data_IF_038710150819
#
_entry.id   IF_038710150819
#
_cell.length_a   1.000
_cell.length_b   1.000
_cell.length_c   1.000
_cell.angle_alpha   90.00
_cell.angle_beta   90.00
_cell.angle_gamma   90.00
#
_symmetry.space_group_name_H-M   'P 1'
#
loop_
_entity.id
_entity.type
_entity.pdbx_description
1 polymer ?
#
# COMPACT_ATOMS: atom_id res chain seq x y z
N UNK A 1 -10.50 6.39 -1.31
CA UNK A 1 -9.65 5.74 -0.68
C UNK A 1 -9.98 3.87 -0.74
N UNK A 2 -11.22 4.01 0.61
CA UNK A 2 -11.85 2.29 0.36
C UNK A 2 -12.62 2.16 -1.13
N UNK A 3 -12.69 2.82 -1.84
CA UNK A 3 -13.36 2.38 -3.32
C UNK A 3 -12.18 2.23 -4.11
N UNK A 4 -10.91 2.62 -4.03
CA UNK A 4 -9.54 2.55 -4.69
C UNK A 4 -8.93 1.26 -4.59
N UNK A 5 -9.24 1.25 -2.95
CA UNK A 5 -8.56 -0.18 -2.20
C UNK A 5 -9.75 -1.36 -2.80
N UNK A 6 -10.92 -1.36 -2.72
CA UNK A 6 -12.12 -1.92 -3.21
C UNK A 6 -11.57 -2.40 -5.13
N UNK A 7 -11.37 -1.40 -5.81
CA UNK A 7 -11.10 -1.53 -6.72
C UNK A 7 -9.83 -2.22 -7.56
N UNK A 8 -8.93 -2.37 -6.66
CA UNK A 8 -7.36 -3.05 -6.23
C UNK A 8 -8.14 -4.05 -6.23
N UNK A 9 -8.32 -4.64 -5.10
CA UNK A 9 -8.26 -6.51 -4.89
C UNK A 9 -9.65 -6.89 -5.59
N UNK A 10 -10.60 -6.62 -6.95
CA UNK A 10 -11.52 -6.77 -7.50
C UNK A 10 -10.80 -6.48 -8.90
N UNK A 11 -10.28 -5.98 -9.28
CA UNK A 11 -9.48 -6.16 -10.60
C UNK A 11 -8.14 -6.21 -10.64
N UNK A 12 -7.33 -6.80 -9.80
CA UNK A 12 -5.85 -6.76 -10.16
C UNK A 12 -5.58 -7.93 -8.90
N UNK A 13 -6.57 -8.50 -8.58
CA UNK A 13 -6.20 -9.62 -7.65
C UNK A 13 -5.04 -9.08 -6.23
N UNK A 14 -5.55 -8.00 -6.09
CA UNK A 14 -5.08 -7.21 -4.15
C UNK A 14 -5.33 -8.27 -3.03
N UNK A 15 -5.05 -9.12 -2.75
CA UNK A 15 -5.26 -9.67 -0.97
C UNK A 15 -5.42 -8.55 -0.22
N UNK A 16 -4.53 -7.89 -0.08
CA UNK A 16 -4.64 -6.64 1.30
C UNK A 16 -4.19 -5.12 0.58
N UNK A 17 -5.17 -4.49 1.76
CA UNK A 17 -4.27 -3.25 1.37
C UNK A 17 -4.27 -2.60 2.55
N UNK A 18 -3.50 -1.85 3.10
CA UNK A 18 -2.73 -1.23 4.42
C UNK A 18 -3.04 0.57 4.27
N UNK A 19 -3.59 1.27 4.92
CA UNK A 19 -3.18 2.40 4.54
C UNK A 19 -2.27 2.73 5.64
N UNK A 20 -1.24 3.60 5.75
CA UNK A 20 -0.35 3.84 6.84
C UNK A 20 0.05 5.90 7.21
N UNK A 21 1.31 5.78 7.97
CA UNK A 21 1.87 6.94 7.58
C UNK A 21 1.38 8.13 8.39
N UNK A 22 1.05 9.63 7.85
CA UNK A 22 0.45 10.38 8.55
C UNK A 22 -1.15 10.48 8.73
N UNK A 23 -1.72 10.10 7.33
CA UNK A 23 -3.18 9.92 7.11
C UNK A 23 -3.55 8.73 8.24
N UNK A 24 -3.06 7.63 8.94
CA UNK A 24 -3.13 6.44 9.32
C UNK A 24 -3.05 6.54 10.97
N UNK A 25 -1.87 8.06 11.08
CA UNK A 25 -2.15 8.31 12.96
C UNK A 25 -2.73 9.98 13.18
N UNK A 26 -3.05 10.50 12.03
CA UNK A 26 -4.19 11.63 11.72
C UNK A 26 -3.03 12.89 12.05
N UNK A 27 -2.31 12.89 12.07
CA UNK A 27 -1.22 14.40 12.07
C UNK A 27 -0.96 14.56 10.14
N UNK A 28 -2.53 14.43 9.72
CA UNK A 28 -1.84 15.15 8.00
C UNK A 28 -1.97 15.98 7.88
N UNK A 29 -1.04 16.91 6.71
CA UNK A 29 -1.35 18.21 6.27
C UNK A 29 -1.99 18.34 5.04
N UNK A 30 -2.12 19.56 4.34
CA UNK A 30 -2.90 20.18 3.33
C UNK A 30 -1.23 19.70 2.18
N UNK A 31 -1.33 18.52 1.69
CA UNK A 31 0.19 18.26 0.63
C UNK A 31 0.48 16.75 1.07
N UNK A 32 0.01 16.14 1.79
CA UNK A 32 1.08 14.84 2.81
C UNK A 32 0.53 13.47 1.17
N UNK A 33 1.58 12.89 1.10
CA UNK A 33 1.00 11.84 0.59
C UNK A 33 0.32 10.54 1.30
N UNK A 34 -0.40 9.77 -0.20
CA UNK A 34 -1.23 8.78 1.15
C UNK A 34 -0.25 7.85 0.90
N UNK A 35 0.37 6.95 1.63
CA UNK A 35 1.22 5.91 2.38
C UNK A 35 0.13 5.16 2.37
N UNK A 36 0.58 3.82 1.35
CA UNK A 36 0.32 2.39 1.02
C UNK A 36 0.77 1.44 0.77
N UNK A 37 0.52 0.36 1.88
CA UNK A 37 1.19 -1.37 1.74
C UNK A 37 -0.11 -2.24 0.51
N UNK A 38 0.62 -2.50 -0.09
CA UNK A 38 -0.45 -2.86 -1.31
C UNK A 38 -0.05 -4.47 -1.36
N UNK A 39 -0.96 -5.87 -0.96
CA UNK A 39 0.08 -7.20 -1.09
C UNK A 39 -0.57 -8.12 -2.14
N UNK A 40 -0.35 -8.96 -3.38
CA UNK A 40 -0.78 -9.60 -3.57
C UNK A 40 -0.26 -10.57 -5.04
N UNK A 41 -0.58 -10.59 -5.87
CA UNK A 41 0.01 -11.73 -7.20
C UNK A 41 0.69 -10.67 -8.20
N UNK A 42 1.96 -10.06 -7.69
CA UNK A 42 2.61 -9.18 -9.01
C UNK A 42 3.79 -9.65 -9.40
N UNK A 43 4.10 -9.24 -10.50
CA UNK A 43 5.01 -9.47 -11.22
C UNK A 43 6.55 -7.99 -11.38
N UNK A 44 7.59 -8.26 -11.51
CA UNK A 44 8.41 -7.28 -11.82
C UNK A 44 8.80 -6.90 -10.88
N UNK A 45 9.92 -5.72 -10.84
CA UNK A 45 10.71 -5.01 -9.64
C UNK A 45 9.51 -4.24 -9.30
N UNK A 46 9.97 -3.98 -7.79
CA UNK A 46 9.12 -3.15 -6.58
C UNK A 46 9.05 -1.51 -7.83
N UNK A 47 9.89 -1.09 -8.30
CA UNK A 47 9.55 0.42 -8.96
C UNK A 47 8.62 0.24 -10.33
N UNK A 48 8.64 -0.99 -10.79
CA UNK A 48 7.13 -1.44 -11.95
C UNK A 48 5.95 -1.26 -11.42
N UNK A 49 6.10 -2.35 -10.70
CA UNK A 49 4.72 -2.33 -9.67
C UNK A 49 4.16 -1.19 -9.19
N UNK A 50 5.24 -0.08 -8.55
CA UNK A 50 4.94 1.26 -7.93
C UNK A 50 3.93 1.73 -9.03
N UNK A 51 4.59 2.01 -10.45
CA UNK A 51 4.34 2.62 -11.44
C UNK A 51 2.97 2.11 -11.97
N UNK A 52 2.76 0.82 -12.03
CA UNK A 52 1.25 0.13 -12.62
C UNK A 52 0.17 0.52 -11.60
N UNK A 53 0.54 0.68 -10.55
CA UNK A 53 -0.36 1.35 -9.26
C UNK A 53 -0.66 3.05 -9.79
N UNK A 54 0.34 3.82 -10.07
CA UNK A 54 0.13 4.53 -10.00
C UNK A 54 -1.01 5.45 -11.51
N UNK A 55 -0.17 4.62 -12.11
CA UNK A 55 -1.29 4.58 -13.84
C UNK A 55 -2.95 4.42 -13.53
N UNK A 56 -3.59 3.92 -12.37
CA UNK A 56 -4.24 3.46 -12.12
C UNK A 56 -4.90 4.38 -10.98
N UNK A 57 -4.67 5.88 -10.88
CA UNK A 57 -5.00 6.48 -9.88
C UNK A 57 -4.51 7.98 -10.24
N UNK A 58 -5.21 8.93 -10.03
CA UNK A 58 -4.75 10.41 -10.13
C UNK A 58 -4.02 10.62 -8.61
N UNK A 59 -4.82 9.90 -7.69
CA UNK A 59 -4.56 10.26 -6.16
C UNK A 59 -2.82 10.26 -5.95
N UNK A 60 -2.48 11.23 -5.18
CA UNK A 60 -0.87 11.50 -4.87
C UNK A 60 -0.72 10.33 -3.76
N UNK A 61 -0.25 9.26 -3.96
CA UNK A 61 0.07 8.00 -3.15
C UNK A 61 1.49 7.94 -3.23
N UNK A 62 1.31 7.08 -1.98
CA UNK A 62 2.86 6.52 -2.28
C UNK A 62 2.64 4.91 -2.49
N UNK A 63 2.91 4.00 -2.96
CA UNK A 63 2.42 2.69 -2.93
C UNK A 63 3.77 2.00 -2.60
N UNK A 64 3.56 1.05 -1.10
CA UNK A 64 4.99 -0.33 -1.54
C UNK A 64 4.14 -1.43 -1.79
N UNK A 65 4.63 -1.91 -3.26
CA UNK A 65 3.88 -2.89 -3.49
C UNK A 65 4.41 -4.41 -3.44
N UNK A 66 4.26 -5.31 -2.31
CA UNK A 66 4.66 -6.51 -1.76
C UNK A 66 4.01 -7.77 -2.85
N UNK A 67 4.85 -8.41 -3.08
CA UNK A 67 4.30 -9.91 -3.16
C UNK A 67 3.92 -10.63 -2.20
N UNK A 68 3.25 -11.88 -1.63
CA UNK A 68 2.79 -12.48 -0.25
C UNK A 68 3.79 -12.85 0.09
N UNK A 69 4.81 -13.57 -0.70
CA UNK A 69 5.86 -13.76 -0.29
C UNK A 69 7.26 -13.13 0.47
N UNK A 70 7.13 -11.64 -0.33
CA UNK A 70 7.86 -10.93 0.20
C UNK A 70 7.44 -10.12 1.39
N UNK A 71 6.03 -9.58 1.59
CA UNK A 71 5.12 -9.17 2.68
C UNK A 71 5.31 -10.21 4.06
N UNK A 72 5.41 -11.36 4.01
CA UNK A 72 5.42 -12.47 5.23
C UNK A 72 7.05 -12.43 5.08
N UNK A 73 7.76 -12.12 4.23
CA UNK A 73 9.43 -11.87 5.15
C UNK A 73 9.73 -10.45 5.36
N UNK A 74 8.95 -9.75 5.04
CA UNK A 74 9.05 -8.14 5.57
C UNK A 74 8.46 -7.70 6.60
N UNK A 75 7.44 -8.18 6.87
CA UNK A 75 6.54 -7.58 8.00
C UNK A 75 7.31 -7.99 9.23
N UNK A 76 8.51 -8.96 9.49
CA UNK A 76 9.30 -9.20 10.73
C UNK A 76 10.27 -8.08 10.92
N UNK A 77 10.44 -7.26 9.83
CA UNK A 77 11.57 -6.30 10.14
C UNK A 77 11.25 -5.45 10.60
N UNK A 78 11.84 -4.16 11.27
CA UNK A 78 11.69 -2.96 12.49
C UNK A 78 10.23 -2.01 11.88
N UNK A 79 10.63 -1.96 10.48
CA UNK A 79 10.15 -1.21 9.54
C UNK A 79 8.61 -0.97 9.46
N UNK A 80 8.17 -2.84 8.91
CA UNK A 80 7.28 -2.99 8.35
C UNK A 80 6.44 -3.33 9.85
N UNK A 81 6.90 -3.66 10.84
CA UNK A 81 6.73 -3.94 12.04
C UNK A 81 5.93 -3.14 13.06
N UNK A 82 6.61 -1.33 12.65
CA UNK A 82 6.08 -0.53 13.34
C UNK A 82 4.74 0.11 12.24
N UNK A 83 5.00 0.08 10.73
CA UNK A 83 3.60 0.57 10.02
C UNK A 83 2.75 -0.54 10.67
N UNK A 84 2.77 -1.66 10.12
CA UNK A 84 1.64 -2.48 10.53
C UNK A 84 0.42 -2.11 12.16
N UNK A 85 1.65 -1.50 12.96
CA UNK A 85 1.08 -1.67 14.53
C UNK A 85 0.28 -0.18 14.43
N UNK A 86 0.09 0.68 13.25
CA UNK A 86 -0.26 1.74 13.38
C UNK A 86 -1.68 2.33 12.34
N UNK A 87 -0.68 1.00 11.04
CA UNK A 87 -1.54 0.66 9.92
C UNK A 87 -2.50 0.69 10.07
N UNK A 88 -4.11 0.83 9.00
CA UNK A 88 -5.47 0.63 8.48
C UNK A 88 -5.62 -0.26 7.76
N UNK A 89 -6.04 -1.65 7.56
CA UNK A 89 -6.91 -2.27 6.96
C UNK A 89 -7.82 -2.06 6.00
N UNK A 90 -7.65 -1.44 4.73
CA UNK A 90 -8.75 -0.98 3.80
C UNK A 90 -9.64 -1.69 3.40
#
# INVERSE_FOLDING_TARGET
MREFAHLLKTKHGVKKVYLYGSFARGDFHEGSDIDLIIVGEFEGKMPQRINKILDLTSLPIEPLVYTEAEFEQMKERAFLTWVLATAKEL
#
